data_IF_176563125096
#
_entry.id   IF_176563125096
#
_cell.length_a   1.000
_cell.length_b   1.000
_cell.length_c   1.000
_cell.angle_alpha   90.00
_cell.angle_beta   90.00
_cell.angle_gamma   90.00
#
_symmetry.space_group_name_H-M   'P 1'
#
loop_
_entity.id
_entity.type
_entity.pdbx_description
1 polymer ?
#
# COMPACT_ATOMS: atom_id res chain seq x y z
N UNK A 1 12.45 9.97 11.16
CA UNK A 1 11.48 11.05 10.26
C UNK A 1 11.49 9.74 8.87
N UNK A 2 9.85 9.32 8.77
CA UNK A 2 9.71 8.83 7.65
C UNK A 2 8.60 8.33 7.14
N UNK A 3 7.94 8.27 6.03
CA UNK A 3 7.08 7.59 5.24
C UNK A 3 6.68 6.71 5.64
N UNK A 4 5.78 5.78 6.18
CA UNK A 4 5.57 4.57 6.06
C UNK A 4 4.46 4.43 5.61
N UNK A 5 4.64 3.06 5.11
CA UNK A 5 3.40 2.63 4.37
C UNK A 5 2.52 1.07 4.46
N UNK A 6 1.15 1.39 4.89
CA UNK A 6 0.60 0.96 5.91
C UNK A 6 -0.37 -0.03 5.11
N UNK A 7 -0.31 -0.87 3.93
CA UNK A 7 -1.05 -1.10 3.07
C UNK A 7 -1.17 -2.82 3.47
N UNK A 8 -0.80 -3.44 4.27
CA UNK A 8 -0.92 -4.43 5.30
C UNK A 8 -1.93 -4.23 6.14
N UNK A 9 -2.11 -3.37 6.70
CA UNK A 9 -3.06 -2.91 7.81
C UNK A 9 -4.30 -2.65 6.83
N UNK A 10 -4.44 -1.67 5.50
CA UNK A 10 -5.72 -1.77 5.14
C UNK A 10 -6.02 -3.12 4.19
N UNK A 11 -4.87 -3.93 3.92
CA UNK A 11 -5.35 -5.44 3.33
C UNK A 11 -6.27 -6.68 3.93
N UNK A 12 -5.75 -5.84 5.49
CA UNK A 12 -6.10 -7.14 6.66
C UNK A 12 -7.59 -6.67 7.40
N UNK A 13 -7.83 -5.02 6.97
CA UNK A 13 -8.82 -4.43 6.81
C UNK A 13 -10.08 -5.44 6.14
N UNK A 14 -9.50 -4.99 4.97
CA UNK A 14 -10.64 -5.46 3.59
C UNK A 14 -10.45 -7.02 3.82
N UNK A 15 -9.71 -8.04 4.14
CA UNK A 15 -10.09 -9.35 4.14
C UNK A 15 -9.23 -9.40 2.52
N UNK A 16 -8.42 -8.80 2.55
CA UNK A 16 -7.76 -9.19 1.08
C UNK A 16 -6.58 -9.84 0.85
N UNK A 17 -6.28 -10.84 0.34
CA UNK A 17 -5.18 -11.30 -0.34
C UNK A 17 -4.13 -10.47 -1.21
N UNK A 18 -2.81 -10.89 -0.91
CA UNK A 18 -1.27 -10.51 -1.72
C UNK A 18 -1.99 -10.78 -2.95
N UNK A 19 -1.86 -11.95 -3.37
CA UNK A 19 -2.83 -12.48 -4.44
C UNK A 19 -4.02 -11.68 -5.54
N UNK A 20 -4.76 -11.30 -4.72
CA UNK A 20 -5.77 -11.15 -5.25
C UNK A 20 -5.69 -9.72 -5.33
N UNK A 21 -5.10 -8.62 -4.64
CA UNK A 21 -4.98 -7.15 -4.88
C UNK A 21 -4.17 -7.61 -5.76
N UNK A 22 -3.17 -8.23 -6.17
CA UNK A 22 -1.87 -8.47 -7.37
C UNK A 22 -2.86 -8.56 -9.03
N UNK A 23 -3.65 -9.44 -8.72
CA UNK A 23 -4.35 -9.66 -9.99
C UNK A 23 -5.62 -8.35 -10.25
N UNK A 24 -5.53 -8.20 -9.08
CA UNK A 24 -6.86 -6.58 -9.43
C UNK A 24 -6.02 -5.34 -9.87
N UNK A 25 -5.21 -5.38 -9.33
CA UNK A 25 -4.50 -4.01 -10.16
C UNK A 25 -3.48 -4.44 -11.24
N UNK A 26 -3.20 -5.82 -11.03
CA UNK A 26 -2.11 -5.53 -12.32
C UNK A 26 -0.83 -5.28 -12.02
N UNK A 27 -0.58 -5.58 -10.88
CA UNK A 27 1.18 -5.59 -10.40
C UNK A 27 1.54 -6.79 -10.13
N UNK A 28 2.37 -7.20 -10.56
CA UNK A 28 3.19 -8.68 -9.78
C UNK A 28 3.19 -8.56 -8.42
N UNK A 29 3.28 -9.94 -7.74
CA UNK A 29 3.52 -10.28 -6.15
C UNK A 29 4.48 -9.67 -5.66
N UNK A 30 5.51 -9.53 -6.12
CA UNK A 30 7.01 -9.08 -5.84
C UNK A 30 7.11 -7.51 -5.75
N UNK A 31 6.27 -6.96 -6.53
CA UNK A 31 6.30 -5.33 -6.36
C UNK A 31 5.58 -5.01 -5.29
N UNK A 32 4.29 -5.78 -5.25
CA UNK A 32 3.36 -6.09 -4.10
C UNK A 32 3.16 -5.75 -3.07
N UNK A 33 4.20 -7.10 -2.85
CA UNK A 33 5.00 -7.35 -1.95
C UNK A 33 6.22 -6.02 -1.05
N UNK A 34 6.88 -6.02 -2.04
CA UNK A 34 7.82 -5.01 -1.29
C UNK A 34 7.19 -3.57 -0.87
N UNK A 35 6.35 -2.98 -1.93
CA UNK A 35 5.06 -2.26 -1.09
C UNK A 35 4.65 -2.09 0.15
N UNK A 36 4.05 -3.47 0.72
CA UNK A 36 3.37 -4.32 1.73
C UNK A 36 4.42 -3.68 2.76
N UNK A 37 5.88 -4.04 2.66
CA UNK A 37 6.61 -4.44 3.55
C UNK A 37 7.31 -2.99 4.01
N UNK A 38 7.34 -1.59 2.68
CA UNK A 38 7.50 -0.48 3.10
C UNK A 38 8.93 -0.68 2.59
N UNK A 39 9.24 -1.44 2.17
CA UNK A 39 10.48 -1.47 0.98
C UNK A 39 11.30 -0.45 -0.11
N UNK A 40 10.16 0.34 -0.43
CA UNK A 40 10.08 1.13 -1.66
C UNK A 40 10.96 2.46 -1.26
N UNK A 41 11.16 2.95 -2.12
CA UNK A 41 11.15 4.36 -1.72
C UNK A 41 10.42 5.66 -2.80
N UNK A 42 8.97 4.85 -3.41
CA UNK A 42 8.57 5.68 -3.66
C UNK A 42 7.35 4.52 -4.50
N UNK A 43 6.01 5.43 -4.36
CA UNK A 43 5.11 4.95 -4.92
C UNK A 43 4.81 5.69 -6.49
N UNK A 44 3.71 5.15 -7.51
CA UNK A 44 3.26 5.91 -8.61
C UNK A 44 1.80 6.11 -8.66
N UNK A 45 1.59 7.25 -8.32
CA UNK A 45 -0.12 8.03 -8.39
C UNK A 45 -1.18 6.51 -9.06
N UNK A 46 -0.66 6.24 -10.67
CA UNK A 46 -1.58 5.45 -10.58
C UNK A 46 -1.49 3.79 -10.28
N UNK A 47 -0.29 3.34 -9.28
CA UNK A 47 -0.73 2.59 -8.70
C UNK A 47 -1.15 2.70 -7.10
N UNK A 48 -1.02 3.58 -6.96
CA UNK A 48 -1.94 4.36 -5.28
C UNK A 48 -3.38 4.68 -5.88
N UNK A 49 -3.46 4.94 -6.95
CA UNK A 49 -5.21 5.00 -7.28
C UNK A 49 -5.65 3.76 -7.37
N UNK A 50 -4.96 2.82 -7.94
CA UNK A 50 -5.04 1.92 -8.13
C UNK A 50 -6.01 0.79 -6.53
N UNK A 51 -4.88 0.85 -5.31
CA UNK A 51 -4.84 0.21 -5.06
C UNK A 51 -6.17 1.08 -4.00
N UNK A 52 -6.28 2.31 -4.18
CA UNK A 52 -6.95 3.09 -3.04
C UNK A 52 -8.55 2.30 -3.28
N UNK A 53 -8.72 2.03 -4.76
CA UNK A 53 -9.96 1.48 -5.70
C UNK A 53 -10.50 0.84 -5.13
N UNK A 54 -9.47 -0.34 -5.27
CA UNK A 54 -10.00 -1.55 -4.53
C UNK A 54 -9.73 -2.11 -3.62
N UNK A 55 -8.97 -1.18 -2.28
CA UNK A 55 -9.16 -1.05 -1.26
C UNK A 55 -10.46 -0.20 -0.58
N UNK A 56 -11.08 0.68 -1.49
CA UNK A 56 -12.00 1.78 -0.87
C UNK A 56 -11.62 1.89 -0.08
N UNK A 57 -10.26 3.04 -0.31
CA UNK A 57 -9.42 3.56 0.81
C UNK A 57 -9.19 4.97 0.29
N UNK A 58 -8.34 5.60 1.24
CA UNK A 58 -8.17 6.71 1.07
C UNK A 58 -6.49 6.95 1.01
N UNK A 59 -5.21 7.74 0.42
CA UNK A 59 -3.99 7.86 0.37
C UNK A 59 -3.25 7.64 2.15
N UNK A 60 -4.50 8.41 2.69
CA UNK A 60 -4.05 8.64 3.99
C UNK A 60 -3.85 7.50 5.10
N UNK A 61 -4.86 6.13 4.60
CA UNK A 61 -5.20 5.47 4.88
C UNK A 61 -3.78 4.37 4.39
N UNK A 62 -3.00 4.67 3.70
CA UNK A 62 -1.96 3.80 3.24
C UNK A 62 -0.58 4.08 3.45
N UNK A 63 -0.55 5.85 3.70
CA UNK A 63 0.82 6.48 3.76
C UNK A 63 0.79 7.22 5.12
N UNK A 64 1.64 7.26 5.53
CA UNK A 64 2.11 7.99 7.33
C UNK A 64 2.94 8.52 7.36
N UNK A 65 3.33 9.81 7.69
CA UNK A 65 4.61 10.64 8.37
C UNK A 65 4.88 10.24 9.48
N UNK A 66 6.35 10.10 9.92
CA UNK A 66 6.26 9.40 11.31
C UNK A 66 7.89 10.68 11.56
N UNK A 67 7.67 11.57 12.56
CA UNK A 67 8.60 12.49 12.65
C UNK A 67 9.70 11.55 13.34
N UNK A 68 11.27 12.32 13.56
CA UNK A 68 12.13 11.59 14.04
C UNK A 68 11.60 11.61 15.43
N UNK A 69 11.37 12.18 16.21
CA UNK A 69 11.02 12.41 17.71
C UNK A 69 9.44 12.63 17.74
N UNK A 70 8.85 11.73 18.53
CA UNK A 70 7.87 11.52 19.26
C UNK A 70 7.24 12.17 20.54
#
# INVERSE_FOLDING_TARGET
MAIEIRLDVMMARRKMSLTELSEKIGISMTNLSLLKTGKVKGIRFNTLDAICRELECQPADILEYIPDFV
#
